data_IF_500146698395
#
_entry.id   IF_500146698395
#
_cell.length_a   1.000
_cell.length_b   1.000
_cell.length_c   1.000
_cell.angle_alpha   90.00
_cell.angle_beta   90.00
_cell.angle_gamma   90.00
#
_symmetry.space_group_name_H-M   'P 1'
#
loop_
_entity.id
_entity.type
_entity.pdbx_description
1 polymer ?
#
# COMPACT_ATOMS: atom_id res chain seq x y z
N UNK A 1 -15.56 17.16 -32.80
CA UNK A 1 -16.38 16.67 -31.99
C UNK A 1 -16.07 15.22 -31.39
N UNK A 2 -15.97 14.46 -32.54
CA UNK A 2 -15.53 12.90 -32.37
C UNK A 2 -14.28 12.56 -31.68
N UNK A 3 -13.49 13.63 -31.92
CA UNK A 3 -11.94 13.69 -31.33
C UNK A 3 -11.30 14.29 -29.86
N UNK A 4 -12.56 15.26 -30.00
CA UNK A 4 -12.80 15.27 -27.82
C UNK A 4 -13.29 14.02 -27.34
N UNK A 5 -14.21 13.11 -27.92
CA UNK A 5 -15.17 12.32 -27.59
C UNK A 5 -13.95 11.07 -26.88
N UNK A 6 -12.83 11.14 -27.83
CA UNK A 6 -12.01 9.89 -27.89
C UNK A 6 -10.59 9.98 -27.18
N UNK A 7 -10.62 11.54 -26.69
CA UNK A 7 -9.62 12.28 -25.66
C UNK A 7 -10.17 12.48 -24.38
N UNK A 8 -11.50 12.46 -24.28
CA UNK A 8 -11.91 12.35 -22.90
C UNK A 8 -11.91 10.78 -22.40
N UNK A 9 -12.34 10.14 -23.83
CA UNK A 9 -12.58 8.19 -23.07
C UNK A 9 -11.37 8.05 -23.05
N UNK A 10 -9.49 8.27 -23.53
CA UNK A 10 -8.45 7.79 -23.04
C UNK A 10 -7.95 8.39 -21.81
N UNK A 11 -8.55 9.69 -21.50
CA UNK A 11 -7.84 10.43 -20.19
C UNK A 11 -9.27 9.79 -18.91
N UNK A 12 -10.21 9.27 -18.99
CA UNK A 12 -11.02 8.60 -18.32
C UNK A 12 -10.15 7.34 -17.98
N UNK A 13 -10.21 6.59 -18.74
CA UNK A 13 -9.16 4.94 -18.79
C UNK A 13 -7.55 5.15 -17.61
N UNK A 14 -6.47 6.42 -18.12
CA UNK A 14 -5.62 6.49 -17.72
C UNK A 14 -5.79 6.37 -15.86
N UNK A 15 -7.20 7.49 -15.69
CA UNK A 15 -7.41 7.56 -14.26
C UNK A 15 -7.60 6.64 -13.34
N UNK A 16 -7.94 5.26 -14.00
CA UNK A 16 -8.46 4.34 -13.35
C UNK A 16 -7.05 3.60 -12.91
N UNK A 17 -6.19 3.63 -13.77
CA UNK A 17 -4.66 2.69 -13.44
C UNK A 17 -4.07 3.50 -12.23
N UNK A 18 -4.32 4.93 -11.61
CA UNK A 18 -3.44 5.51 -10.35
C UNK A 18 -3.93 4.93 -9.00
N UNK A 19 -5.14 4.01 -8.94
CA UNK A 19 -5.50 3.22 -7.66
C UNK A 19 -4.21 2.50 -6.86
N UNK A 20 -3.85 3.12 -5.72
CA UNK A 20 -2.85 2.94 -4.54
C UNK A 20 -1.43 3.06 -4.65
N UNK A 21 -1.31 4.48 -4.66
CA UNK A 21 -0.14 4.25 -3.69
C UNK A 21 -0.80 4.71 -2.14
N UNK A 22 -0.27 3.21 -1.67
CA UNK A 22 -0.51 2.67 -0.10
C UNK A 22 0.53 3.57 0.13
N UNK A 23 0.60 4.65 1.03
CA UNK A 23 2.20 4.80 1.76
C UNK A 23 2.30 3.74 2.79
N UNK A 24 3.66 3.48 2.26
CA UNK A 24 4.18 1.70 2.67
C UNK A 24 5.01 2.58 3.87
N UNK A 25 5.22 2.04 5.04
CA UNK A 25 6.02 2.02 6.33
C UNK A 25 7.45 2.29 6.03
N UNK A 26 7.70 2.79 6.41
CA UNK A 26 9.48 2.80 6.43
C UNK A 26 9.92 1.73 7.65
N UNK A 27 11.05 1.01 7.35
CA UNK A 27 12.10 0.46 7.85
C UNK A 27 12.28 0.92 9.39
N UNK A 28 11.63 0.46 10.53
CA UNK A 28 11.58 0.72 11.86
C UNK A 28 10.51 1.37 12.17
N UNK A 29 9.67 1.62 11.21
CA UNK A 29 7.91 2.20 12.06
C UNK A 29 7.47 0.53 12.56
N UNK A 30 6.73 1.51 13.36
CA UNK A 30 5.33 0.15 13.70
C UNK A 30 4.52 -0.02 12.95
N UNK A 31 4.14 -1.53 12.53
CA UNK A 31 3.27 -2.53 11.99
C UNK A 31 2.55 -3.14 12.70
N UNK A 32 1.59 -3.15 12.78
CA UNK A 32 0.61 -3.81 13.41
C UNK A 32 -0.25 -4.94 12.27
N UNK A 33 -0.12 -6.50 12.51
CA UNK A 33 -1.31 -7.37 12.44
C UNK A 33 -2.11 -7.60 12.74
N UNK A 34 -3.67 -7.13 11.53
CA UNK A 34 -4.54 -7.50 11.96
C UNK A 34 -5.20 -9.01 12.42
N UNK A 35 -5.55 -9.51 12.92
CA UNK A 35 -5.96 -11.01 13.53
C UNK A 35 -6.10 -11.79 11.85
N UNK A 36 -7.03 -11.37 10.92
CA UNK A 36 -6.62 -11.78 9.29
C UNK A 36 -5.55 -11.48 8.84
N UNK A 37 -4.47 -11.46 9.11
CA UNK A 37 -2.96 -11.76 9.22
C UNK A 37 -2.82 -10.02 7.90
N UNK A 38 -3.90 -9.40 7.78
CA UNK A 38 -3.03 -8.33 7.14
C UNK A 38 -2.68 -6.98 7.84
N UNK A 39 -1.71 -6.38 7.31
CA UNK A 39 -1.33 -5.44 8.23
C UNK A 39 -1.83 -3.79 7.68
N UNK A 40 -2.13 -2.89 8.98
CA UNK A 40 -2.87 -1.77 8.75
C UNK A 40 -1.84 -0.72 7.56
N UNK A 41 -0.80 -1.43 8.02
CA UNK A 41 -0.13 -0.41 6.31
C UNK A 41 1.28 -1.36 6.43
N UNK A 42 1.59 -1.25 4.93
CA UNK A 42 2.19 -2.17 4.48
C UNK A 42 4.07 -1.58 4.48
N UNK A 43 4.31 -2.75 4.86
CA UNK A 43 6.41 -2.37 5.51
C UNK A 43 6.56 -2.23 3.85
N UNK A 44 7.20 -0.97 3.59
CA UNK A 44 7.69 -1.32 2.16
C UNK A 44 8.70 -2.21 1.79
N UNK A 45 9.33 -2.59 2.51
CA UNK A 45 10.56 -4.30 2.77
C UNK A 45 9.46 -5.30 2.72
N UNK A 46 8.03 -5.21 2.42
CA UNK A 46 7.20 -6.33 2.83
C UNK A 46 7.16 -7.08 3.81
N UNK A 47 8.24 -6.93 5.04
CA UNK A 47 8.32 -7.54 6.05
C UNK A 47 7.93 -6.65 7.37
N UNK A 48 7.12 -7.28 8.43
CA UNK A 48 7.14 -6.28 9.60
C UNK A 48 7.40 -7.78 10.49
N UNK A 49 8.52 -7.29 11.30
CA UNK A 49 9.12 -8.17 12.30
C UNK A 49 8.02 -7.83 13.39
N UNK A 50 7.71 -9.13 14.14
CA UNK A 50 7.21 -8.86 15.45
C UNK A 50 7.41 -10.79 16.07
N UNK A 51 7.68 -10.90 17.01
CA UNK A 51 7.95 -11.33 18.31
C UNK A 51 6.94 -12.01 19.35
N UNK A 52 6.64 -13.27 19.44
CA UNK A 52 5.64 -13.49 20.51
C UNK A 52 5.67 -12.64 21.60
N UNK A 53 4.81 -12.32 22.00
CA UNK A 53 4.47 -11.12 23.61
C UNK A 53 4.85 -9.82 23.42
N UNK A 54 4.97 -9.93 21.97
CA UNK A 54 5.31 -7.91 21.72
C UNK A 54 3.86 -7.61 21.36
N UNK A 55 3.95 -6.80 21.68
CA UNK A 55 2.09 -5.90 21.75
C UNK A 55 2.27 -5.06 20.18
N UNK A 56 2.99 -4.86 19.48
CA UNK A 56 3.12 -4.19 18.08
C UNK A 56 4.77 -4.82 17.12
N UNK A 57 4.51 -5.29 15.95
CA UNK A 57 5.92 -5.18 15.18
C UNK A 57 6.65 -3.89 14.76
N UNK A 58 7.25 -4.07 14.11
CA UNK A 58 8.31 -3.28 13.22
C UNK A 58 8.74 -3.59 12.02
N UNK A 59 8.58 -2.77 10.58
CA UNK A 59 8.87 -2.58 9.21
C UNK A 59 10.59 -3.00 9.56
N UNK A 60 11.31 -4.05 8.90
CA UNK A 60 12.48 -4.39 8.73
C UNK A 60 12.32 -4.97 7.61
N UNK A 61 13.86 -4.92 7.08
CA UNK A 61 14.83 -5.17 5.65
C UNK A 61 15.04 -6.50 6.33
N UNK A 62 14.54 -7.89 5.22
CA UNK A 62 14.73 -8.82 5.63
C UNK A 62 16.08 -9.43 4.98
#
# INVERSE_FOLDING_TARGET
MKVLLFATLVLATIALFFHTATACLSDGEKCVYDPSGQTFADCCSGFCYQQVGWEEGYCKTQ
#
